data_IF_482198541149
#
_entry.id   IF_482198541149
#
_cell.length_a   1.000
_cell.length_b   1.000
_cell.length_c   1.000
_cell.angle_alpha   90.00
_cell.angle_beta   90.00
_cell.angle_gamma   90.00
#
_symmetry.space_group_name_H-M   'P 1'
#
loop_
_entity.id
_entity.type
_entity.pdbx_description
1 polymer ?
#
# COMPACT_ATOMS: atom_id res chain seq x y z
N UNK A 1 41.28 14.91 -33.40
CA UNK A 1 40.32 13.81 -32.69
C UNK A 1 40.07 13.62 -32.10
N UNK A 2 38.74 14.35 -31.20
CA UNK A 2 38.35 14.24 -29.74
C UNK A 2 37.38 13.49 -29.64
N UNK A 3 37.73 12.21 -29.54
CA UNK A 3 36.10 11.50 -29.46
C UNK A 3 35.56 11.58 -28.16
N UNK A 4 34.89 12.38 -27.66
CA UNK A 4 33.99 12.88 -27.00
C UNK A 4 32.57 11.84 -27.20
N UNK A 5 32.98 10.71 -25.90
CA UNK A 5 31.65 9.57 -25.90
C UNK A 5 30.96 10.34 -24.80
N UNK A 6 30.28 11.07 -25.13
CA UNK A 6 28.83 11.83 -24.28
C UNK A 6 28.19 10.15 -24.14
N UNK A 7 28.55 9.45 -22.66
CA UNK A 7 27.40 8.43 -22.28
C UNK A 7 26.42 9.30 -21.81
N UNK A 8 25.46 9.40 -22.34
CA UNK A 8 24.00 9.48 -22.61
C UNK A 8 23.62 8.36 -21.21
N UNK A 9 24.21 9.16 -19.60
CA UNK A 9 23.07 8.03 -18.71
C UNK A 9 21.52 8.80 -18.85
N UNK A 10 20.75 7.65 -19.19
CA UNK A 10 19.49 7.52 -19.85
C UNK A 10 18.68 7.90 -18.36
N UNK A 11 17.93 8.61 -17.95
CA UNK A 11 17.20 8.41 -16.63
C UNK A 11 16.41 7.25 -16.02
N UNK A 12 16.88 7.02 -14.98
CA UNK A 12 16.05 5.51 -14.98
C UNK A 12 15.08 5.49 -14.31
N UNK A 13 13.96 4.60 -15.40
CA UNK A 13 12.68 4.70 -15.45
C UNK A 13 12.01 4.67 -13.48
N UNK A 14 11.18 5.30 -13.68
CA UNK A 14 10.67 5.32 -12.26
C UNK A 14 9.10 4.65 -12.33
N UNK A 15 8.57 4.01 -11.55
CA UNK A 15 7.57 4.18 -10.83
C UNK A 15 6.99 4.16 -9.75
N UNK A 16 5.85 4.00 -9.45
CA UNK A 16 5.25 4.10 -7.98
C UNK A 16 3.98 3.69 -7.66
N UNK A 17 3.65 2.56 -6.64
CA UNK A 17 2.54 1.60 -6.37
C UNK A 17 1.88 1.48 -5.31
N UNK A 18 0.63 1.69 -4.75
CA UNK A 18 -0.10 1.56 -4.08
C UNK A 18 0.35 -0.13 -3.64
N UNK A 19 -0.13 -0.50 -2.03
CA UNK A 19 -0.33 -1.97 -1.99
C UNK A 19 -1.51 -2.36 -1.95
N UNK A 20 -2.87 -2.00 -0.89
CA UNK A 20 -3.58 -3.11 -0.74
C UNK A 20 -4.38 -2.45 -2.31
N UNK A 21 -4.79 -3.77 -2.63
CA UNK A 21 -5.78 -3.55 -3.95
C UNK A 21 -4.75 -3.64 -4.92
N UNK A 22 -3.72 -3.37 -5.23
CA UNK A 22 -2.66 -3.15 -6.45
C UNK A 22 -1.74 -4.07 -6.10
N UNK A 23 -0.97 -4.34 -5.42
CA UNK A 23 0.27 -5.26 -5.08
C UNK A 23 -0.67 -6.51 -3.88
N UNK A 24 -1.19 -6.50 -3.11
CA UNK A 24 -1.59 -7.34 -2.07
C UNK A 24 -3.52 -7.19 -1.99
N UNK A 25 -3.94 -8.20 -2.17
CA UNK A 25 -5.33 -8.06 -1.97
C UNK A 25 -5.63 -7.61 -0.40
N UNK A 26 -6.27 -6.97 -0.43
CA UNK A 26 -7.41 -6.45 1.24
C UNK A 26 -8.35 -6.68 1.40
N UNK A 27 -8.85 -7.78 2.27
CA UNK A 27 -10.11 -8.16 2.33
C UNK A 27 -10.43 -8.13 4.09
N UNK A 28 -11.18 -7.22 4.31
CA UNK A 28 -11.71 -7.35 5.53
C UNK A 28 -12.45 -7.57 6.38
N UNK A 29 -13.31 -8.36 5.43
CA UNK A 29 -14.53 -9.45 5.88
C UNK A 29 -14.23 -10.31 7.00
N UNK A 30 -13.20 -11.33 7.12
CA UNK A 30 -13.31 -12.07 8.08
C UNK A 30 -12.80 -11.44 9.53
N UNK A 31 -12.29 -10.36 9.53
CA UNK A 31 -12.23 -9.81 10.36
C UNK A 31 -13.54 -8.71 11.49
N UNK A 32 -14.66 -8.20 10.29
CA UNK A 32 -15.90 -7.87 11.02
C UNK A 32 -16.56 -8.86 10.91
N UNK A 33 -16.59 -10.03 10.62
CA UNK A 33 -17.51 -11.36 11.01
C UNK A 33 -16.99 -11.63 12.81
N UNK A 34 -15.63 -12.26 12.64
CA UNK A 34 -14.98 -11.94 14.23
C UNK A 34 -15.44 -11.36 15.29
N UNK A 35 -15.43 -9.69 14.78
CA UNK A 35 -15.89 -9.06 15.28
C UNK A 35 -17.35 -8.67 16.11
N UNK A 36 -18.59 -9.05 15.06
CA UNK A 36 -19.52 -9.43 15.28
C UNK A 36 -20.02 -10.53 16.12
N UNK A 37 -19.12 -11.66 15.97
CA UNK A 37 -19.21 -12.98 16.06
C UNK A 37 -18.91 -12.75 18.05
N UNK A 38 -17.44 -11.98 18.41
CA UNK A 38 -17.41 -11.73 19.55
C UNK A 38 -18.19 -10.63 20.57
N UNK A 39 -19.13 -10.05 19.59
CA UNK A 39 -20.44 -9.10 20.03
C UNK A 39 -19.47 -7.86 20.49
N UNK A 40 -18.43 -7.28 20.18
CA UNK A 40 -17.55 -6.31 20.16
C UNK A 40 -18.35 -4.87 19.36
N UNK A 41 -19.11 -5.73 18.21
CA UNK A 41 -20.17 -4.59 17.23
C UNK A 41 -21.51 -5.28 17.02
N UNK A 42 -22.32 -4.94 16.47
CA UNK A 42 -23.77 -5.27 16.33
C UNK A 42 -23.76 -6.08 14.69
N UNK A 43 -23.38 -5.74 14.22
CA UNK A 43 -23.27 -5.43 13.00
C UNK A 43 -22.46 -5.30 11.70
N UNK A 44 -22.75 -5.34 10.86
CA UNK A 44 -21.66 -5.37 9.36
C UNK A 44 -21.54 -3.49 9.39
N UNK A 45 -22.43 -3.30 9.51
CA UNK A 45 -22.80 -1.45 9.07
C UNK A 45 -21.90 -0.67 9.95
N UNK A 46 -22.20 -1.24 11.77
CA UNK A 46 -21.20 -0.47 12.78
C UNK A 46 -20.22 -1.10 12.83
N UNK A 47 -19.32 -2.42 12.26
CA UNK A 47 -18.41 -2.96 12.33
C UNK A 47 -17.26 -1.87 11.14
N UNK A 48 -17.84 -1.44 10.01
CA UNK A 48 -16.98 -0.80 9.05
C UNK A 48 -16.89 0.94 9.51
N UNK A 49 -18.22 1.29 10.54
CA UNK A 49 -18.28 2.46 11.16
C UNK A 49 -16.49 2.61 12.46
N UNK A 50 -17.04 1.16 13.26
CA UNK A 50 -15.90 1.48 14.12
C UNK A 50 -14.23 1.40 13.56
N UNK A 51 -14.47 0.11 12.37
CA UNK A 51 -12.76 -0.17 11.95
C UNK A 51 -12.32 1.15 10.92
N UNK A 52 -13.26 2.15 10.86
CA UNK A 52 -13.18 3.57 9.63
C UNK A 52 -13.19 4.85 11.00
N UNK A 53 -12.97 6.18 9.82
CA UNK A 53 -12.65 6.88 10.49
C UNK A 53 -11.88 7.44 11.42
N UNK A 54 -11.91 7.86 12.82
CA UNK A 54 -10.79 7.88 13.81
C UNK A 54 -9.56 6.43 13.93
N UNK A 55 -10.04 5.39 13.99
CA UNK A 55 -9.63 4.22 13.73
C UNK A 55 -8.70 3.87 12.81
N UNK A 56 -9.28 3.73 11.81
CA UNK A 56 -8.56 3.54 10.67
C UNK A 56 -7.27 5.16 10.80
N UNK A 57 -7.64 6.00 10.76
CA UNK A 57 -6.64 7.30 11.06
C UNK A 57 -5.60 7.07 11.65
N UNK A 58 -5.61 6.60 13.16
CA UNK A 58 -4.86 6.89 14.10
C UNK A 58 -4.14 5.85 13.72
N UNK A 59 -4.28 4.32 12.91
CA UNK A 59 -3.03 2.84 12.39
C UNK A 59 -2.51 3.99 11.32
N UNK A 60 -3.19 4.65 10.40
CA UNK A 60 -2.21 5.07 9.10
C UNK A 60 -1.53 5.99 9.24
N UNK A 61 -1.94 6.56 10.52
CA UNK A 61 -0.46 7.86 11.09
C UNK A 61 0.37 6.96 12.17
N UNK A 62 0.42 6.21 12.16
CA UNK A 62 1.25 5.00 13.16
C UNK A 62 1.49 5.66 14.28
N UNK A 63 0.13 5.85 14.96
CA UNK A 63 -0.07 6.47 16.67
C UNK A 63 0.02 4.87 17.05
N UNK A 64 -0.90 3.84 16.57
CA UNK A 64 -1.22 2.89 17.50
C UNK A 64 -1.12 1.14 16.04
N UNK A 65 -0.75 0.63 17.03
CA UNK A 65 -0.96 -0.52 15.91
C UNK A 65 -2.43 -0.91 16.36
N UNK A 66 -2.68 -2.17 15.87
CA UNK A 66 -4.16 -2.66 16.01
C UNK A 66 -4.49 -3.21 17.35
N UNK A 67 -3.68 -3.91 17.91
CA UNK A 67 -3.84 -3.87 19.36
C UNK A 67 -4.00 -2.96 20.32
N UNK A 68 -3.17 -1.98 20.07
CA UNK A 68 -3.48 -0.26 20.72
C UNK A 68 -4.41 -0.04 20.47
N UNK A 69 -4.98 0.56 19.48
CA UNK A 69 -6.05 0.98 18.75
C UNK A 69 -7.56 0.65 19.85
N UNK A 70 -7.21 -1.54 19.38
CA UNK A 70 -8.68 -1.80 19.98
C UNK A 70 -8.53 -1.47 21.56
N UNK A 71 -7.49 -1.56 22.69
CA UNK A 71 -7.44 -1.22 23.57
C UNK A 71 -8.19 0.31 23.99
N UNK A 72 -7.54 1.06 23.04
CA UNK A 72 -8.13 2.62 23.37
C UNK A 72 -9.76 2.82 23.41
N UNK A 73 -10.40 1.64 22.64
CA UNK A 73 -11.99 1.96 22.06
C UNK A 73 -12.68 1.30 22.92
N UNK A 74 -11.80 -0.28 22.97
CA UNK A 74 -12.68 -1.00 24.17
C UNK A 74 -11.31 -2.17 25.44
N UNK A 75 -10.79 -1.19 26.77
CA UNK A 75 -10.13 -1.77 27.36
C UNK A 75 -10.72 -2.81 28.29
N UNK A 76 -12.06 -3.07 28.08
CA UNK A 76 -12.93 -4.42 28.26
C UNK A 76 -11.67 -5.73 28.15
N UNK A 77 -11.36 -6.00 27.01
CA UNK A 77 -11.03 -6.98 26.43
C UNK A 77 -9.78 -7.78 26.84
N UNK A 78 -9.72 -8.96 26.63
CA UNK A 78 -8.36 -9.45 27.44
C UNK A 78 -7.67 -9.62 26.30
N UNK A 79 -6.31 -9.66 26.85
CA UNK A 79 -5.37 -10.07 25.91
C UNK A 79 -5.22 -10.92 24.68
N UNK A 80 -5.94 -12.35 25.35
CA UNK A 80 -6.05 -13.39 24.55
C UNK A 80 -7.03 -12.73 22.71
N UNK A 81 -7.97 -11.88 23.27
CA UNK A 81 -9.33 -11.40 22.44
C UNK A 81 -8.17 -10.56 21.38
N UNK A 82 -7.47 -10.16 21.89
CA UNK A 82 -6.35 -8.64 21.32
C UNK A 82 -5.78 -9.33 20.32
N UNK A 83 -5.06 -10.59 21.19
CA UNK A 83 -4.38 -11.25 19.93
C UNK A 83 -4.89 -12.15 18.84
N UNK A 84 -6.10 -12.28 19.32
CA UNK A 84 -7.22 -13.34 17.99
C UNK A 84 -7.56 -12.08 17.30
N UNK A 85 -7.59 -10.94 17.40
CA UNK A 85 -8.01 -9.88 16.66
C UNK A 85 -6.95 -9.59 15.79
N UNK A 86 -5.58 -9.65 16.10
CA UNK A 86 -4.35 -9.10 15.85
C UNK A 86 -4.06 -10.13 14.64
N UNK A 87 -3.99 -11.58 15.06
CA UNK A 87 -4.10 -12.86 14.07
C UNK A 87 -4.90 -12.34 12.82
N UNK A 88 -6.33 -12.44 13.10
CA UNK A 88 -7.04 -11.88 12.15
C UNK A 88 -6.72 -10.78 11.42
N UNK A 89 -6.38 -9.73 11.85
CA UNK A 89 -6.07 -8.72 10.92
C UNK A 89 -5.14 -8.67 9.72
N UNK A 90 -3.82 -10.13 10.91
CA UNK A 90 -2.80 -9.98 9.37
C UNK A 90 -3.12 -10.82 8.17
N UNK A 91 -4.36 -11.57 8.29
CA UNK A 91 -4.71 -12.17 7.47
C UNK A 91 -5.85 -11.31 6.52
N UNK A 92 -5.98 -10.68 6.67
CA UNK A 92 -6.91 -9.34 5.64
C UNK A 92 -5.91 -8.86 4.86
N UNK A 93 -4.23 -9.12 4.91
CA UNK A 93 -3.45 -8.70 3.48
C UNK A 93 -2.97 -9.62 2.83
N UNK A 94 -3.50 -9.91 2.03
CA UNK A 94 -2.62 -11.50 1.37
C UNK A 94 -1.42 -10.88 -0.32
N UNK A 95 -0.25 -11.22 -0.08
CA UNK A 95 0.41 -10.94 -1.69
C UNK A 95 -0.15 -11.10 -2.49
N UNK A 96 -0.13 -10.78 -3.72
CA UNK A 96 -0.59 -11.41 -5.04
C UNK A 96 0.79 -11.57 -5.67
N UNK A 97 1.28 -12.98 -5.42
CA UNK A 97 2.48 -13.37 -6.46
C UNK A 97 2.72 -12.82 -8.01
N UNK A 98 1.77 -12.98 -8.76
CA UNK A 98 2.20 -12.39 -10.31
C UNK A 98 2.21 -10.47 -9.88
N UNK A 99 1.73 -10.19 -8.79
CA UNK A 99 2.39 -8.69 -8.92
C UNK A 99 3.80 -8.23 -8.20
N UNK A 100 3.87 -9.44 -7.58
CA UNK A 100 5.48 -9.34 -6.80
C UNK A 100 6.45 -9.67 -7.28
N UNK A 101 6.32 -10.85 -8.86
CA UNK A 101 7.26 -11.16 -9.92
C UNK A 101 7.10 -10.16 -10.51
N UNK A 102 6.17 -9.11 -10.98
CA UNK A 102 6.53 -7.79 -11.86
C UNK A 102 7.43 -6.98 -11.18
N UNK A 103 7.15 -6.67 -9.98
CA UNK A 103 8.25 -6.03 -9.27
C UNK A 103 9.79 -6.61 -9.55
N UNK A 104 9.74 -7.71 -9.18
CA UNK A 104 10.99 -8.51 -9.26
C UNK A 104 11.57 -8.22 -11.25
N UNK A 105 10.71 -8.44 -12.05
CA UNK A 105 11.05 -8.04 -13.41
C UNK A 105 10.54 -6.67 -13.97
N UNK A 106 10.62 -5.67 -13.05
CA UNK A 106 10.60 -4.30 -13.14
C UNK A 106 12.57 -3.83 -12.77
N UNK A 107 12.43 -4.46 -11.55
CA UNK A 107 13.60 -3.78 -10.87
C UNK A 107 14.83 -4.31 -11.43
N UNK A 108 14.34 -5.93 -12.21
CA UNK A 108 15.72 -6.49 -12.94
C UNK A 108 15.81 -5.70 -14.59
N UNK A 109 15.34 -4.77 -15.21
CA UNK A 109 15.04 -4.09 -16.10
C UNK A 109 15.32 -2.74 -15.76
N UNK A 110 16.42 -2.52 -14.79
CA UNK A 110 16.63 -1.10 -13.94
C UNK A 110 15.39 -0.26 -13.39
N UNK A 111 14.48 -0.51 -13.22
CA UNK A 111 13.14 0.09 -12.66
C UNK A 111 13.73 0.94 -11.48
N UNK A 112 13.84 1.70 -10.92
CA UNK A 112 13.35 2.51 -9.30
C UNK A 112 11.68 2.47 -9.16
N UNK A 113 11.20 1.37 -8.05
CA UNK A 113 10.31 1.40 -8.06
C UNK A 113 10.30 1.49 -6.29
N UNK A 114 9.12 2.35 -5.93
CA UNK A 114 8.50 2.72 -5.35
C UNK A 114 7.02 2.56 -4.35
N UNK A 115 7.24 2.36 -3.45
CA UNK A 115 5.77 1.72 -2.53
C UNK A 115 5.38 3.12 -1.71
N UNK A 116 4.18 3.43 -2.22
CA UNK A 116 3.40 4.69 -1.71
C UNK A 116 1.84 4.24 -1.10
N UNK A 117 1.65 3.97 0.27
CA UNK A 117 0.95 3.00 0.95
C UNK A 117 0.34 3.92 1.90
N UNK A 118 -0.87 3.60 1.66
CA UNK A 118 -1.68 4.13 3.77
C UNK A 118 -1.80 2.84 4.36
N UNK A 119 -1.10 2.40 4.78
CA UNK A 119 -0.73 1.23 5.91
C UNK A 119 -0.07 1.66 7.92
N UNK A 120 -0.79 0.59 8.23
CA UNK A 120 -0.83 0.82 9.90
C UNK A 120 0.51 0.30 9.92
N UNK A 121 1.04 0.06 11.25
CA UNK A 121 2.72 -0.47 11.48
C UNK A 121 2.21 -1.69 11.14
N UNK A 122 1.41 -2.40 11.92
CA UNK A 122 1.46 -4.19 11.74
C UNK A 122 1.74 -4.32 10.34
N UNK A 123 0.73 -4.05 9.31
CA UNK A 123 0.97 -4.34 7.79
C UNK A 123 1.64 -3.73 7.18
N UNK A 124 2.22 -2.68 7.95
CA UNK A 124 3.81 -2.09 7.04
C UNK A 124 4.80 -2.97 7.20
N UNK A 125 5.42 -3.37 8.74
CA UNK A 125 6.29 -4.87 8.79
C UNK A 125 5.83 -6.12 8.19
N UNK A 126 4.45 -6.63 7.84
CA UNK A 126 4.23 -7.51 7.59
C UNK A 126 5.01 -7.56 6.10
N UNK A 127 4.61 -6.23 5.08
CA UNK A 127 5.23 -5.87 3.85
C UNK A 127 6.88 -6.39 3.78
N UNK A 128 7.45 -5.68 4.50
CA UNK A 128 8.33 -5.00 4.91
C UNK A 128 9.23 -7.06 5.16
N UNK A 129 8.39 -7.77 5.64
CA UNK A 129 9.39 -9.23 6.13
C UNK A 129 8.68 -10.32 4.73
N UNK A 130 7.41 -9.91 4.07
CA UNK A 130 7.02 -10.94 3.37
C UNK A 130 7.67 -11.16 1.95
N UNK A 131 8.42 -10.34 1.49
CA UNK A 131 8.98 -10.45 0.08
C UNK A 131 10.60 -9.46 0.24
N UNK A 132 11.40 -9.75 -0.09
CA UNK A 132 13.29 -9.97 -0.16
C UNK A 132 13.13 -8.63 -0.94
N UNK A 133 12.39 -8.84 -2.05
CA UNK A 133 12.31 -7.97 -3.29
C UNK A 133 11.88 -6.38 -2.40
N UNK A 134 11.18 -6.15 -1.60
CA UNK A 134 10.98 -4.87 -0.98
C UNK A 134 11.85 -4.03 -0.52
N UNK A 135 12.74 -4.72 0.01
CA UNK A 135 14.64 -4.24 0.28
C UNK A 135 15.07 -3.10 -0.70
N UNK A 136 14.45 -3.98 -2.03
CA UNK A 136 15.25 -2.88 -2.91
C UNK A 136 14.52 -2.04 -3.67
N UNK A 137 12.55 -1.72 -3.07
CA UNK A 137 12.04 -0.56 -3.19
C UNK A 137 12.42 0.42 -1.98
N UNK A 138 11.72 1.81 -2.80
CA UNK A 138 11.69 2.91 -1.68
C UNK A 138 10.30 2.55 -1.03
N UNK A 139 10.30 3.11 0.14
CA UNK A 139 8.84 2.69 1.24
C UNK A 139 8.33 3.81 1.41
N UNK A 140 7.38 4.28 1.57
CA UNK A 140 6.75 5.78 1.76
C UNK A 140 5.55 5.37 2.40
N UNK A 141 5.25 5.41 3.78
CA UNK A 141 4.28 4.75 4.38
C UNK A 141 4.09 5.87 5.03
N UNK A 142 2.41 5.58 5.06
CA UNK A 142 1.97 6.76 5.92
C UNK A 142 2.32 6.62 7.45
N UNK A 143 2.19 5.53 8.04
CA UNK A 143 2.84 5.23 9.78
C UNK A 143 4.22 5.79 9.78
N UNK A 144 4.73 5.79 8.66
CA UNK A 144 6.59 6.29 9.12
C UNK A 144 6.59 7.70 8.65
N UNK A 145 5.63 8.23 8.13
CA UNK A 145 6.26 9.99 7.31
C UNK A 145 4.55 10.69 8.54
N UNK A 146 3.74 9.95 9.22
CA UNK A 146 2.78 10.77 10.06
C UNK A 146 1.70 11.64 8.84
N UNK A 147 1.97 11.09 7.12
CA UNK A 147 1.03 11.83 6.67
C UNK A 147 0.20 10.64 5.77
N UNK A 148 -1.12 10.75 5.41
CA UNK A 148 -1.26 9.94 4.73
C UNK A 148 -2.44 10.62 3.31
N UNK A 149 -2.36 9.31 2.37
CA UNK A 149 -2.98 9.69 0.72
C UNK A 149 -4.64 10.54 1.38
N UNK A 150 -5.37 10.97 0.77
CA UNK A 150 -4.92 11.82 -0.61
C UNK A 150 -3.93 13.47 0.31
N UNK A 151 -3.78 13.51 1.26
CA UNK A 151 -3.14 14.83 1.68
C UNK A 151 -2.07 15.18 0.76
N UNK A 152 -2.09 16.56 0.44
CA UNK A 152 -0.32 16.73 -0.15
C UNK A 152 0.49 16.82 0.50
N UNK A 153 0.74 16.80 1.65
CA UNK A 153 1.67 16.16 2.63
C UNK A 153 2.19 15.15 2.04
N UNK A 154 1.55 13.65 2.44
CA UNK A 154 2.10 12.64 1.71
C UNK A 154 2.96 12.76 0.67
N UNK A 155 2.22 13.32 -0.79
CA UNK A 155 3.12 13.50 -1.80
C UNK A 155 4.06 14.45 -2.06
N UNK A 156 3.94 15.80 -1.62
CA UNK A 156 5.20 16.25 -0.83
C UNK A 156 6.00 15.85 -0.32
N UNK A 157 5.98 15.19 0.96
CA UNK A 157 6.97 14.39 1.51
C UNK A 157 7.79 13.60 0.65
N UNK A 158 7.10 12.71 -0.19
CA UNK A 158 7.78 11.99 -0.92
C UNK A 158 8.40 12.43 -2.07
N UNK A 159 7.76 13.62 -2.72
CA UNK A 159 8.52 14.54 -3.55
C UNK A 159 10.14 14.91 -3.14
N UNK A 160 10.39 15.46 -1.92
CA UNK A 160 10.70 16.38 -1.14
C UNK A 160 12.36 15.19 -0.97
N UNK A 161 11.71 14.04 0.04
CA UNK A 161 12.96 13.01 0.34
C UNK A 161 13.82 12.49 -1.17
N UNK A 162 13.10 12.10 -2.22
CA UNK A 162 13.50 11.21 -3.29
C UNK A 162 13.56 12.02 -4.63
N UNK A 163 13.11 13.09 -5.08
CA UNK A 163 13.13 14.20 -6.04
C UNK A 163 12.35 13.20 -7.03
N UNK A 164 11.34 12.21 -7.16
CA UNK A 164 10.21 11.90 -7.92
C UNK A 164 9.41 12.82 -8.48
N UNK A 165 9.45 13.45 -10.04
CA UNK A 165 8.53 13.95 -10.56
C UNK A 165 7.42 13.41 -11.13
N UNK A 166 7.18 14.26 -12.16
CA UNK A 166 5.97 14.40 -13.41
C UNK A 166 5.77 13.35 -14.52
N UNK A 167 7.30 12.37 -14.29
CA UNK A 167 7.85 11.28 -15.65
C UNK A 167 7.29 10.05 -14.68
N UNK A 168 6.82 9.75 -13.31
CA UNK A 168 6.77 8.64 -12.56
C UNK A 168 4.86 8.30 -12.90
N UNK A 169 5.33 6.93 -13.30
CA UNK A 169 3.66 6.15 -13.30
C UNK A 169 3.61 5.51 -12.05
N UNK A 170 2.33 6.14 -11.73
CA UNK A 170 1.43 5.98 -9.84
C UNK A 170 0.34 5.09 -10.06
N UNK A 171 0.37 4.06 -9.55
CA UNK A 171 -0.74 2.69 -9.37
C UNK A 171 -1.22 2.81 -8.14
N UNK A 172 -3.12 3.28 -8.01
CA UNK A 172 -3.63 3.23 -6.76
C UNK A 172 -5.03 3.05 -7.18
N UNK A 173 -5.99 2.08 -6.00
CA UNK A 173 -7.06 1.60 -6.14
C UNK A 173 -8.12 2.76 -6.13
N UNK A 174 -7.87 3.83 -5.33
CA UNK A 174 -8.59 4.92 -4.89
C UNK A 174 -8.59 6.53 -5.92
N UNK A 175 -9.64 6.51 -6.23
CA UNK A 175 -9.88 7.72 -7.33
C UNK A 175 -9.16 8.93 -6.36
N UNK A 176 -9.68 9.26 -5.56
CA UNK A 176 -9.06 10.09 -4.49
C UNK A 176 -7.87 10.53 -4.36
N UNK A 177 -6.61 9.68 -3.82
CA UNK A 177 -6.00 9.16 -4.38
C UNK A 177 -4.84 9.90 -5.40
N UNK A 178 -5.37 9.19 -6.69
CA UNK A 178 -5.06 9.45 -8.38
C UNK A 178 -5.33 11.12 -8.04
N UNK A 179 -6.76 11.49 -8.20
CA UNK A 179 -6.83 12.79 -8.14
C UNK A 179 -5.81 13.15 -7.67
N UNK A 180 -5.64 13.38 -5.81
CA UNK A 180 -4.41 14.32 -5.97
C UNK A 180 -2.90 14.08 -5.95
N UNK A 181 -2.65 12.75 -6.47
CA UNK A 181 -1.17 12.11 -6.88
C UNK A 181 -1.09 12.52 -8.35
N UNK A 182 -2.09 13.18 -9.05
CA UNK A 182 -1.69 13.55 -10.57
C UNK A 182 -1.13 15.08 -10.61
N UNK A 183 -1.57 15.63 -9.44
CA UNK A 183 -0.50 17.09 -9.52
C UNK A 183 0.77 16.89 -9.26
N UNK A 184 1.55 15.55 -9.18
CA UNK A 184 2.62 15.27 -9.17
C UNK A 184 3.05 14.30 -10.00
N UNK A 185 2.26 13.05 -10.17
CA UNK A 185 2.73 11.73 -10.76
C UNK A 185 1.80 12.09 -12.06
N UNK A 186 2.14 10.60 -12.86
CA UNK A 186 1.36 9.93 -14.00
C UNK A 186 0.33 9.16 -13.26
N UNK A 187 -0.85 9.10 -12.82
CA UNK A 187 -2.11 8.28 -11.89
C UNK A 187 -2.45 7.39 -12.92
N UNK A 188 -2.43 6.38 -12.89
CA UNK A 188 -3.23 5.18 -13.29
C UNK A 188 -3.96 4.39 -11.87
N UNK A 189 -5.39 4.61 -12.33
CA UNK A 189 -6.60 4.11 -11.26
C UNK A 189 -6.00 2.39 -11.96
N UNK A 190 -5.63 1.35 -10.55
CA UNK A 190 -6.04 -0.18 -10.77
C UNK A 190 -6.14 -0.38 -9.65
N UNK A 191 -6.83 -1.45 -9.73
CA UNK A 191 -7.26 -2.57 -8.69
C UNK A 191 -7.80 -3.92 -9.45
N UNK A 192 -7.15 -4.90 -8.10
CA UNK A 192 -6.99 -6.15 -8.45
C UNK A 192 -8.27 -6.80 -8.60
N UNK A 193 -9.18 -5.98 -8.02
CA UNK A 193 -10.51 -6.60 -7.43
C UNK A 193 -11.01 -6.42 -8.87
N UNK A 194 -11.22 -5.44 -10.05
CA UNK A 194 -11.41 -5.75 -10.88
C UNK A 194 -10.69 -6.64 -12.24
N UNK A 195 -10.29 -7.19 -11.67
CA UNK A 195 -9.72 -9.03 -12.68
C UNK A 195 -10.02 -10.30 -12.05
N UNK A 196 -10.31 -10.78 -13.25
CA UNK A 196 -10.92 -12.57 -12.93
C UNK A 196 -9.50 -13.05 -11.83
N UNK A 197 -8.02 -13.36 -12.78
CA UNK A 197 -7.16 -13.63 -11.86
C UNK A 197 -5.89 -12.53 -11.69
N UNK A 198 -4.90 -12.58 -10.89
CA UNK A 198 -3.64 -11.92 -10.31
C UNK A 198 -2.94 -11.79 -11.48
N UNK A 199 -3.22 -12.85 -12.68
CA UNK A 199 -2.41 -12.84 -13.35
C UNK A 199 -2.55 -12.09 -14.71
N UNK A 200 -3.86 -12.08 -14.95
CA UNK A 200 -4.59 -10.77 -15.92
C UNK A 200 -3.92 -9.63 -15.24
N UNK A 201 -4.32 -9.22 -14.12
CA UNK A 201 -4.04 -7.92 -13.65
C UNK A 201 -2.44 -7.18 -13.82
N UNK A 202 -1.53 -8.73 -13.26
CA UNK A 202 -0.35 -8.44 -13.89
C UNK A 202 0.20 -8.16 -15.23
N UNK A 203 -0.54 -8.73 -16.50
CA UNK A 203 -0.54 -8.92 -18.10
C UNK A 203 -1.15 -7.19 -17.86
N UNK A 204 -2.13 -6.84 -17.43
CA UNK A 204 -2.57 -5.42 -18.01
C UNK A 204 -1.61 -4.45 -17.68
N UNK A 205 -1.15 -4.66 -16.54
CA UNK A 205 -0.13 -3.36 -15.38
C UNK A 205 1.33 -3.70 -16.26
N UNK A 206 1.77 -4.47 -17.13
CA UNK A 206 2.82 -4.91 -17.65
C UNK A 206 2.49 -3.94 -18.63
N UNK A 207 1.51 -4.09 -19.78
CA UNK A 207 1.24 -3.27 -20.90
C UNK A 207 1.35 -1.56 -20.77
N UNK A 208 0.51 -0.94 -19.35
CA UNK A 208 1.00 0.15 -19.02
C UNK A 208 2.08 0.71 -18.77
N UNK A 209 3.45 -0.33 -18.64
CA UNK A 209 4.39 0.00 -18.12
C UNK A 209 5.29 0.14 -19.58
N UNK A 210 4.91 -0.59 -20.60
CA UNK A 210 5.46 -0.80 -21.76
C UNK A 210 6.73 -2.06 -21.90
N UNK A 211 6.18 -2.92 -20.72
CA UNK A 211 7.79 -4.28 -20.68
C UNK A 211 7.08 -4.44 -22.03
N UNK A 212 7.87 -4.36 -22.82
CA UNK A 212 7.64 -5.25 -24.45
C UNK A 212 9.33 -6.48 -24.72
#
# INVERSE_FOLDING_TARGET
>A
LTNDCHFRIEPAKKVAFDIGNVLFRFDLSPLLDMLIGLGIVSDTEAAHEFMGGTFQHSQELGLYNIKQSFYQFRPDLSDNVLQEIHDRWMETFTPSLPMIDLIEELISKDYKVALLSNIGPDHAMFVRDSCKIFEKCIQHFSCDVGARKPTRLFFQSFLIHYGWNNNVKYFDDKQDNMTMGSEYYNGILFDLNNFTSDDDAAKVMRNHLLIV
#
